data_IF_566937879409
#
_entry.id   IF_566937879409
#
_cell.length_a   1.000
_cell.length_b   1.000
_cell.length_c   1.000
_cell.angle_alpha   90.00
_cell.angle_beta   90.00
_cell.angle_gamma   90.00
#
_symmetry.space_group_name_H-M   'P 1'
#
loop_
_entity.id
_entity.type
_entity.pdbx_description
1 polymer ?
#
# COMPACT_ATOMS: atom_id res chain seq x y z
N UNK A 1 18.16 5.20 27.66
CA UNK A 1 19.13 5.34 27.19
C UNK A 1 18.98 6.51 26.21
N UNK A 2 19.92 7.68 26.37
CA UNK A 2 19.88 8.79 26.09
C UNK A 2 20.71 8.86 24.76
N UNK A 3 20.16 9.21 23.55
CA UNK A 3 20.60 9.56 22.56
C UNK A 3 21.42 11.25 22.18
N UNK A 4 22.76 10.83 21.46
CA UNK A 4 23.24 12.30 21.88
C UNK A 4 22.69 13.43 20.81
N UNK A 5 22.65 14.54 20.54
CA UNK A 5 21.55 15.45 20.33
C UNK A 5 22.50 15.87 18.75
N UNK A 6 21.78 15.91 17.51
CA UNK A 6 22.48 16.13 16.47
C UNK A 6 22.72 15.34 15.47
N UNK A 7 22.09 14.62 15.29
CA UNK A 7 21.26 13.27 13.92
C UNK A 7 20.31 13.88 13.76
N UNK A 8 20.61 14.50 12.30
CA UNK A 8 19.29 14.64 11.19
C UNK A 8 18.45 13.26 11.32
N UNK A 9 16.69 13.75 11.01
CA UNK A 9 15.91 12.38 11.12
C UNK A 9 16.57 11.63 10.18
N UNK A 10 16.31 10.37 10.35
CA UNK A 10 16.22 9.50 9.50
C UNK A 10 15.27 8.87 8.37
N UNK A 11 15.35 9.71 7.24
CA UNK A 11 14.03 9.02 7.02
C UNK A 11 14.28 8.21 5.73
N UNK A 12 12.83 6.83 6.17
CA UNK A 12 13.36 5.83 5.16
C UNK A 12 12.90 4.70 6.45
N UNK A 13 12.23 3.71 5.83
CA UNK A 13 11.77 2.52 6.33
C UNK A 13 12.76 1.59 7.44
N UNK A 14 12.99 1.46 8.49
CA UNK A 14 13.66 1.10 9.70
C UNK A 14 12.69 -0.37 9.82
N UNK A 15 14.02 -1.44 10.49
CA UNK A 15 13.60 -2.90 10.59
C UNK A 15 13.86 -2.95 12.53
N UNK A 16 12.84 -3.26 13.37
CA UNK A 16 13.01 -3.83 14.15
C UNK A 16 13.67 -5.21 14.29
N UNK A 17 14.83 -5.81 14.61
CA UNK A 17 14.77 -6.96 14.88
C UNK A 17 15.36 -7.04 16.16
N UNK A 18 14.65 -8.06 17.27
CA UNK A 18 14.35 -8.26 18.53
C UNK A 18 14.64 -9.87 18.85
N UNK A 19 15.87 -10.61 19.09
CA UNK A 19 15.86 -11.83 19.10
C UNK A 19 15.36 -11.87 20.80
N UNK A 20 15.00 -13.23 21.22
CA UNK A 20 14.40 -13.62 22.57
C UNK A 20 14.80 -14.55 23.12
N UNK A 21 15.45 -15.36 23.59
CA UNK A 21 15.45 -16.55 24.31
C UNK A 21 14.42 -16.47 25.84
N UNK A 22 14.00 -17.56 25.75
CA UNK A 22 12.18 -17.73 25.95
C UNK A 22 12.82 -19.38 27.28
N UNK A 23 12.54 -19.26 28.65
CA UNK A 23 12.23 -20.64 28.92
C UNK A 23 11.32 -21.60 28.69
N UNK A 24 11.49 -22.61 28.86
CA UNK A 24 10.33 -23.43 28.04
C UNK A 24 8.69 -23.27 28.46
N UNK A 25 9.19 -23.22 29.98
CA UNK A 25 8.03 -22.65 31.31
C UNK A 25 7.34 -21.32 30.56
N UNK A 26 8.00 -20.42 30.04
CA UNK A 26 7.41 -19.31 29.67
C UNK A 26 6.76 -19.02 28.78
N UNK A 27 6.83 -20.07 27.82
CA UNK A 27 6.75 -19.91 26.19
C UNK A 27 5.26 -19.38 25.58
N UNK A 28 4.42 -20.05 26.78
CA UNK A 28 2.76 -20.02 26.25
C UNK A 28 2.65 -18.63 26.59
N UNK A 29 3.24 -17.98 27.71
CA UNK A 29 2.80 -16.85 28.50
C UNK A 29 3.51 -15.81 27.36
N UNK A 30 4.54 -15.92 27.12
CA UNK A 30 5.47 -14.65 26.22
C UNK A 30 4.51 -14.70 24.60
N UNK A 31 4.04 -15.93 23.84
CA UNK A 31 3.66 -15.69 22.68
C UNK A 31 2.10 -15.00 23.14
N UNK A 32 1.80 -15.62 23.80
CA UNK A 32 0.37 -14.96 24.36
C UNK A 32 0.41 -12.97 24.38
N UNK A 33 1.73 -12.75 25.28
CA UNK A 33 2.25 -11.82 25.56
C UNK A 33 2.43 -10.85 24.31
N UNK A 34 2.98 -11.53 23.32
CA UNK A 34 3.34 -10.57 21.96
C UNK A 34 1.73 -10.47 20.38
N UNK A 35 1.40 -11.84 21.26
CA UNK A 35 -0.08 -11.33 20.08
C UNK A 35 -0.73 -10.20 20.39
N UNK A 36 -1.12 -9.77 22.21
CA UNK A 36 -1.82 -9.23 22.77
C UNK A 36 -1.29 -7.57 22.36
N UNK A 37 0.85 -7.74 22.12
CA UNK A 37 1.06 -6.24 21.65
C UNK A 37 1.27 -5.50 20.26
N UNK A 38 1.15 -7.06 19.71
CA UNK A 38 0.85 -6.77 18.25
C UNK A 38 -0.27 -6.21 17.66
N UNK A 39 -1.11 -6.81 18.50
CA UNK A 39 -2.53 -5.95 18.88
C UNK A 39 -2.83 -4.38 18.50
N UNK A 40 -1.61 -4.02 19.51
CA UNK A 40 -1.96 -2.62 19.79
C UNK A 40 -1.37 -1.87 18.65
N UNK A 41 -0.05 -2.68 18.63
CA UNK A 41 1.43 -2.14 17.59
C UNK A 41 0.67 -2.04 16.30
N UNK A 42 -0.06 -2.70 15.72
CA UNK A 42 -0.65 -2.76 14.66
C UNK A 42 -1.11 -1.69 14.07
N UNK A 43 -1.89 -1.22 15.24
CA UNK A 43 -2.91 0.02 15.35
C UNK A 43 -1.77 1.54 14.94
N UNK A 44 -0.71 1.33 15.34
CA UNK A 44 0.16 2.79 15.35
C UNK A 44 0.43 3.17 14.21
N UNK A 45 0.37 4.56 13.69
CA UNK A 45 1.19 5.07 12.64
C UNK A 45 2.08 5.04 12.10
N UNK A 46 2.45 4.36 11.34
CA UNK A 46 3.62 4.02 10.62
C UNK A 46 3.93 2.73 10.88
N UNK A 47 3.44 2.11 11.64
CA UNK A 47 3.63 0.24 11.36
C UNK A 47 3.69 -0.07 10.16
N UNK A 48 4.41 -0.54 9.70
CA UNK A 48 4.15 -1.46 8.27
C UNK A 48 3.87 -3.40 8.42
N UNK A 49 4.38 -3.85 9.34
CA UNK A 49 3.95 -5.38 9.18
C UNK A 49 4.86 -5.89 10.23
N UNK A 50 4.75 -7.29 10.95
CA UNK A 50 5.76 -8.22 11.06
C UNK A 50 5.17 -9.42 11.65
N UNK A 51 6.36 -9.84 12.00
CA UNK A 51 6.53 -11.31 13.05
C UNK A 51 7.28 -11.99 14.14
N UNK A 52 6.72 -12.85 14.36
CA UNK A 52 7.72 -13.96 15.33
C UNK A 52 8.25 -14.86 14.61
N UNK A 53 9.42 -15.14 14.70
CA UNK A 53 9.95 -15.98 13.72
C UNK A 53 10.54 -17.29 15.25
N UNK A 54 10.38 -18.66 14.94
CA UNK A 54 10.60 -20.05 15.94
C UNK A 54 12.31 -20.30 15.14
N UNK A 55 12.65 -20.58 16.01
CA UNK A 55 14.18 -21.00 15.74
C UNK A 55 13.99 -22.59 15.24
N UNK A 56 13.84 -22.88 14.58
CA UNK A 56 13.17 -24.50 13.71
C UNK A 56 14.56 -25.92 14.04
N UNK A 57 16.38 -25.16 14.53
CA UNK A 57 16.93 -25.69 14.17
C UNK A 57 18.18 -25.37 15.51
N UNK A 58 18.56 -26.18 16.22
CA UNK A 58 19.00 -25.87 17.25
C UNK A 58 20.19 -25.17 17.59
N UNK A 59 20.74 -24.64 15.68
CA UNK A 59 22.37 -24.09 16.14
C UNK A 59 22.84 -22.63 16.98
N UNK A 60 21.92 -22.05 17.35
CA UNK A 60 22.08 -20.91 18.29
C UNK A 60 20.48 -21.14 19.24
N UNK A 61 20.24 -22.26 19.88
CA UNK A 61 19.67 -22.54 21.07
C UNK A 61 20.18 -21.97 22.48
N UNK A 62 21.25 -21.56 22.12
CA UNK A 62 22.11 -21.36 23.74
C UNK A 62 21.56 -19.47 23.54
N UNK A 63 21.29 -18.87 22.22
CA UNK A 63 21.53 -17.69 22.28
C UNK A 63 19.98 -17.54 22.05
N UNK A 64 19.10 -17.63 21.73
CA UNK A 64 17.81 -17.37 21.47
C UNK A 64 16.94 -18.57 20.86
N UNK A 65 15.92 -18.30 21.10
CA UNK A 65 14.42 -19.28 20.93
C UNK A 65 13.59 -18.82 19.25
N UNK A 66 13.62 -17.22 19.67
CA UNK A 66 12.44 -16.66 19.02
C UNK A 66 13.03 -15.52 18.02
N UNK A 67 12.82 -14.47 17.47
CA UNK A 67 13.33 -13.73 16.44
C UNK A 67 11.77 -12.74 16.18
N UNK A 68 11.80 -11.44 16.91
CA UNK A 68 10.78 -10.92 16.30
C UNK A 68 11.19 -9.94 15.13
N UNK A 69 10.59 -9.80 14.04
CA UNK A 69 11.00 -8.99 13.03
C UNK A 69 9.82 -7.59 12.35
N UNK A 70 10.07 -6.51 12.82
CA UNK A 70 8.98 -5.72 12.63
C UNK A 70 9.24 -4.26 11.43
N UNK A 71 8.56 -3.74 10.81
CA UNK A 71 8.74 -2.91 9.85
C UNK A 71 8.08 -1.66 10.38
N UNK A 72 8.79 -0.81 9.86
CA UNK A 72 8.84 0.37 10.15
C UNK A 72 8.71 1.99 9.65
N UNK A 73 7.79 2.84 9.02
CA UNK A 73 8.11 4.13 8.25
C UNK A 73 9.01 4.85 8.86
N UNK A 74 9.70 5.05 9.87
CA UNK A 74 10.73 5.39 10.43
C UNK A 74 11.08 5.50 11.65
N UNK A 75 11.89 5.86 12.31
CA UNK A 75 12.80 5.90 13.85
C UNK A 75 11.96 6.28 15.02
N UNK A 76 11.17 7.43 14.22
CA UNK A 76 10.08 8.41 14.91
C UNK A 76 9.35 7.43 15.41
N UNK A 77 8.12 7.03 14.09
CA UNK A 77 7.24 6.21 13.97
C UNK A 77 7.25 5.12 14.80
N UNK A 78 8.25 4.63 15.35
CA UNK A 78 8.62 3.00 16.00
C UNK A 78 8.64 3.73 17.67
N UNK A 79 9.40 4.79 17.52
CA UNK A 79 9.39 5.45 18.91
C UNK A 79 8.13 6.15 19.53
N UNK A 80 7.44 6.63 18.80
CA UNK A 80 6.29 6.94 19.39
C UNK A 80 4.95 5.83 19.47
N UNK A 81 4.98 4.89 17.87
CA UNK A 81 4.19 3.49 18.32
C UNK A 81 4.31 2.55 19.52
N UNK A 82 5.85 2.59 20.22
CA UNK A 82 5.90 1.95 20.91
C UNK A 82 5.95 2.61 22.64
N UNK A 83 6.01 3.90 22.47
CA UNK A 83 5.24 4.37 23.84
C UNK A 83 3.70 4.37 24.08
N UNK A 84 3.13 4.66 22.85
CA UNK A 84 1.66 4.22 22.93
C UNK A 84 1.14 3.28 22.99
N UNK A 85 1.86 1.72 22.81
CA UNK A 85 1.02 0.85 22.69
C UNK A 85 1.33 -0.03 23.84
N UNK A 86 2.97 0.34 24.51
CA UNK A 86 3.24 -0.10 25.70
C UNK A 86 3.74 0.86 26.92
N UNK A 87 2.75 1.71 27.81
CA UNK A 87 3.09 2.58 28.56
C UNK A 87 3.68 1.82 29.34
N UNK A 88 3.56 0.66 30.00
CA UNK A 88 4.12 -0.14 30.83
C UNK A 88 5.61 -1.00 30.19
N UNK A 89 6.13 -0.63 29.40
CA UNK A 89 7.01 -1.41 28.26
C UNK A 89 6.64 -2.52 27.39
N UNK A 90 7.80 -2.94 26.60
CA UNK A 90 7.45 -3.67 25.40
C UNK A 90 7.29 -5.46 26.55
N UNK A 91 6.35 -6.15 26.83
CA UNK A 91 6.32 -6.99 27.69
C UNK A 91 6.10 -7.33 29.08
N UNK A 92 5.79 -5.77 29.52
CA UNK A 92 5.71 -5.48 30.90
C UNK A 92 6.56 -6.32 32.03
N UNK A 93 5.92 -6.55 33.00
CA UNK A 93 6.53 -7.57 33.84
C UNK A 93 7.67 -8.58 33.74
N UNK A 94 7.49 -8.61 31.78
CA UNK A 94 8.42 -10.52 31.56
C UNK A 94 9.94 -9.90 31.38
N UNK A 95 10.19 -8.35 31.18
CA UNK A 95 11.22 -8.22 30.53
C UNK A 95 12.19 -8.46 31.63
N UNK A 96 12.07 -8.52 32.82
CA UNK A 96 13.36 -9.20 33.81
C UNK A 96 13.54 -9.90 33.91
N UNK A 97 12.31 -11.56 32.89
CA UNK A 97 13.28 -12.52 32.88
C UNK A 97 13.70 -13.23 31.02
N UNK A 98 13.52 -12.04 30.52
CA UNK A 98 13.51 -12.81 28.87
C UNK A 98 14.64 -12.00 28.76
N UNK A 99 15.76 -12.58 28.00
CA UNK A 99 16.63 -12.03 27.55
C UNK A 99 16.41 -11.86 26.11
N UNK A 100 16.25 -10.33 26.04
CA UNK A 100 15.61 -9.44 24.36
C UNK A 100 17.24 -8.75 24.06
N UNK A 101 17.16 -8.59 22.99
CA UNK A 101 18.41 -7.93 22.40
C UNK A 101 17.97 -7.08 20.99
N UNK A 102 16.82 -6.36 21.71
CA UNK A 102 16.34 -5.01 19.87
C UNK A 102 17.02 -3.79 19.86
N UNK A 103 16.85 -4.17 18.24
CA UNK A 103 17.90 -3.30 17.25
C UNK A 103 17.32 -2.56 16.33
N UNK A 104 17.57 -1.53 15.96
CA UNK A 104 16.40 -0.97 14.37
C UNK A 104 17.75 -0.65 13.55
N UNK A 105 17.41 -1.63 12.05
CA UNK A 105 18.09 -2.16 11.41
C UNK A 105 17.90 -1.57 10.14
N UNK A 106 18.77 -0.57 8.89
CA UNK A 106 18.05 -0.93 7.76
C UNK A 106 18.75 -1.98 6.74
N UNK A 107 18.00 -2.13 6.07
CA UNK A 107 18.27 -3.39 4.77
C UNK A 107 19.96 -2.92 4.09
N UNK A 108 20.71 -3.70 4.14
CA UNK A 108 22.23 -3.14 3.70
C UNK A 108 22.00 -3.63 2.06
N UNK A 109 21.53 -4.92 2.27
CA UNK A 109 21.42 -5.95 0.67
C UNK A 109 20.10 -6.64 0.72
N UNK A 110 19.67 -6.69 -0.88
CA UNK A 110 18.53 -7.42 -0.80
C UNK A 110 18.57 -8.36 -2.16
N UNK A 111 17.80 -9.44 -2.03
CA UNK A 111 17.81 -10.37 -3.22
C UNK A 111 16.36 -10.96 -3.31
N UNK A 112 15.72 -10.61 -4.18
CA UNK A 112 14.10 -11.15 -4.63
C UNK A 112 13.02 -10.07 -3.87
N UNK A 113 11.90 -10.57 -3.72
CA UNK A 113 11.37 -9.14 -3.15
C UNK A 113 11.39 -9.69 -2.25
N UNK A 114 12.62 -8.76 -1.03
CA UNK A 114 12.90 -8.11 -0.03
C UNK A 114 11.89 -7.15 0.29
N UNK A 115 11.00 -6.60 -0.11
CA UNK A 115 10.21 -5.31 0.19
C UNK A 115 9.36 -5.94 1.79
N UNK A 116 9.69 -4.95 2.51
CA UNK A 116 8.32 -4.99 3.40
C UNK A 116 6.84 -5.33 3.08
N UNK A 117 6.70 -6.91 3.46
CA UNK A 117 5.42 -7.26 3.62
C UNK A 117 4.03 -6.57 3.61
N UNK A 118 3.31 -5.66 2.71
CA UNK A 118 2.56 -4.35 2.67
C UNK A 118 1.63 -4.63 3.98
N UNK A 119 1.45 -3.94 4.61
CA UNK A 119 0.31 -3.76 5.65
C UNK A 119 -1.22 -4.78 5.54
N UNK A 120 -1.78 -5.45 6.05
CA UNK A 120 -3.31 -5.96 5.50
C UNK A 120 -3.96 -4.95 4.67
N UNK A 121 -4.61 -5.43 3.27
CA UNK A 121 -4.47 -6.24 2.52
C UNK A 121 -3.89 -5.74 1.53
N UNK A 122 -2.77 -5.58 1.13
CA UNK A 122 -2.12 -4.86 -0.21
C UNK A 122 -2.44 -5.64 -1.22
N UNK A 123 -2.43 -6.70 -1.39
CA UNK A 123 -2.96 -7.81 -2.39
C UNK A 123 -4.33 -7.60 -2.83
N UNK A 124 -5.33 -7.60 -2.11
CA UNK A 124 -6.33 -7.31 -2.34
C UNK A 124 -7.11 -5.40 -2.92
N UNK A 125 -6.48 -5.07 -2.01
CA UNK A 125 -5.84 -3.64 -2.33
C UNK A 125 -4.92 -3.21 -3.72
N UNK A 126 -4.70 -3.97 -4.10
CA UNK A 126 -4.11 -4.13 -5.65
C UNK A 126 -5.08 -4.82 -6.83
N UNK A 127 -5.70 -5.87 -6.52
CA UNK A 127 -6.51 -6.38 -7.04
C UNK A 127 -8.53 -5.21 -7.15
N UNK A 128 -8.46 -4.55 -5.85
CA UNK A 128 -9.38 -3.70 -5.86
C UNK A 128 -9.32 -2.93 -6.73
N UNK A 129 -8.08 -1.84 -6.78
CA UNK A 129 -7.66 -0.67 -7.94
C UNK A 129 -7.79 -1.29 -9.08
N UNK A 130 -7.53 -2.84 -9.38
CA UNK A 130 -7.49 -3.21 -10.77
C UNK A 130 -8.95 -3.08 -11.23
N UNK A 131 -9.48 -3.48 -10.69
CA UNK A 131 -10.78 -3.82 -10.76
C UNK A 131 -11.86 -2.48 -10.70
N UNK A 132 -11.06 -1.49 -10.13
CA UNK A 132 -11.54 -0.27 -10.18
C UNK A 132 -11.11 0.23 -11.59
N UNK A 133 -9.92 0.32 -12.04
CA UNK A 133 -9.48 0.54 -13.55
C UNK A 133 -10.30 -0.08 -14.32
N UNK A 134 -10.42 -1.57 -14.21
CA UNK A 134 -11.09 -2.50 -15.61
C UNK A 134 -12.44 -1.81 -15.66
N UNK A 135 -13.21 -1.78 -14.67
CA UNK A 135 -14.75 -1.17 -14.57
C UNK A 135 -14.81 0.67 -14.85
N UNK A 136 -13.77 1.27 -14.61
CA UNK A 136 -14.01 2.26 -14.94
C UNK A 136 -13.91 2.46 -16.75
N UNK A 137 -12.79 1.88 -17.56
CA UNK A 137 -12.88 1.78 -19.29
C UNK A 137 -14.51 1.08 -19.37
N UNK A 138 -14.33 -0.04 -18.56
CA UNK A 138 -15.25 -0.90 -19.15
C UNK A 138 -16.67 -0.20 -19.52
N UNK A 139 -16.93 1.12 -18.22
CA UNK A 139 -18.46 1.56 -18.18
C UNK A 139 -18.07 2.50 -19.21
N UNK A 140 -17.29 3.15 -19.36
CA UNK A 140 -17.04 4.17 -20.85
C UNK A 140 -17.26 3.56 -22.05
N UNK A 141 -16.57 2.44 -22.17
CA UNK A 141 -16.67 1.56 -23.89
C UNK A 141 -18.48 1.43 -23.51
N UNK A 142 -19.21 0.86 -22.71
CA UNK A 142 -20.90 0.49 -22.93
C UNK A 142 -21.34 1.86 -22.44
N UNK A 143 -21.03 3.45 -22.44
CA UNK A 143 -21.76 4.15 -22.75
C UNK A 143 -22.18 4.38 -21.05
N UNK A 144 -22.39 3.65 -20.05
CA UNK A 144 -22.46 3.90 -18.84
C UNK A 144 -21.98 5.37 -17.59
N UNK A 145 -21.88 6.36 -18.89
CA UNK A 145 -21.49 7.21 -17.98
C UNK A 145 -21.45 8.00 -16.46
N UNK A 146 -22.34 7.94 -16.21
CA UNK A 146 -23.02 8.19 -14.38
C UNK A 146 -22.68 7.22 -13.67
N UNK A 147 -22.27 5.83 -14.00
CA UNK A 147 -21.89 4.82 -13.12
C UNK A 147 -19.98 5.08 -13.60
N UNK A 148 -19.94 5.36 -14.64
CA UNK A 148 -18.25 5.79 -15.29
C UNK A 148 -17.66 7.47 -13.72
N UNK A 149 -19.04 8.33 -13.68
CA UNK A 149 -18.37 9.26 -12.77
C UNK A 149 -18.40 9.01 -11.38
N UNK A 150 -18.94 7.85 -10.56
CA UNK A 150 -19.03 7.44 -9.43
C UNK A 150 -17.68 6.58 -9.12
N UNK A 151 -16.90 6.74 -9.89
CA UNK A 151 -15.39 6.06 -9.81
C UNK A 151 -15.01 7.24 -9.20
N UNK A 152 -15.20 8.53 -9.67
CA UNK A 152 -14.10 9.72 -8.94
C UNK A 152 -14.34 9.98 -7.32
N UNK A 153 -13.59 10.23 -7.09
CA UNK A 153 -13.30 10.89 -5.63
C UNK A 153 -14.49 12.07 -5.39
N UNK A 154 -13.93 12.98 -3.69
CA UNK A 154 -14.64 14.12 -4.16
C UNK A 154 -13.81 15.23 -4.82
N UNK A 155 -12.51 14.83 -4.94
CA UNK A 155 -12.13 15.62 -5.60
C UNK A 155 -11.74 14.88 -7.14
N UNK A 156 -11.84 15.79 -8.56
CA UNK A 156 -11.27 15.31 -9.89
C UNK A 156 -10.29 15.99 -10.21
N UNK A 157 -9.29 15.26 -11.21
CA UNK A 157 -8.15 15.90 -11.93
C UNK A 157 -7.89 15.17 -12.98
N UNK A 158 -8.35 15.18 -14.10
CA UNK A 158 -8.05 14.72 -15.10
C UNK A 158 -6.95 15.41 -16.24
N UNK A 159 -5.97 15.06 -16.80
CA UNK A 159 -5.26 15.37 -18.22
C UNK A 159 -5.29 14.14 -19.51
N UNK A 160 -5.25 14.85 -20.53
CA UNK A 160 -5.31 13.86 -21.68
C UNK A 160 -4.94 14.92 -22.82
N UNK A 161 -3.99 14.48 -23.55
CA UNK A 161 -3.74 15.09 -24.76
C UNK A 161 -5.25 15.42 -26.28
N UNK A 162 -6.27 14.27 -25.88
CA UNK A 162 -6.77 14.15 -26.81
C UNK A 162 -8.31 14.46 -25.95
N UNK A 163 -8.82 14.39 -24.73
CA UNK A 163 -10.03 14.65 -24.26
C UNK A 163 -9.75 15.98 -23.39
N UNK A 164 -8.41 16.72 -22.97
CA UNK A 164 -8.22 18.04 -22.50
C UNK A 164 -7.76 17.92 -21.44
N UNK A 165 -7.86 19.15 -20.26
CA UNK A 165 -7.72 19.11 -19.00
C UNK A 165 -8.89 19.18 -17.72
N UNK A 166 -9.30 18.81 -16.58
CA UNK A 166 -10.21 19.23 -16.15
C UNK A 166 -10.23 19.43 -14.81
N UNK A 167 -10.21 19.86 -13.75
CA UNK A 167 -10.13 20.05 -12.70
C UNK A 167 -11.74 20.10 -11.59
N UNK A 168 -12.88 19.60 -12.21
CA UNK A 168 -14.04 19.38 -11.52
C UNK A 168 -15.07 18.55 -12.39
N UNK A 169 -16.02 17.70 -11.43
CA UNK A 169 -17.13 16.89 -12.22
C UNK A 169 -17.37 17.35 -13.02
N UNK A 170 -18.00 18.10 -13.37
CA UNK A 170 -19.09 18.73 -14.50
C UNK A 170 -18.85 19.43 -15.50
N UNK A 171 -17.24 19.49 -15.69
CA UNK A 171 -16.38 19.82 -16.73
C UNK A 171 -15.92 18.42 -17.33
N UNK A 172 -15.27 17.70 -16.50
CA UNK A 172 -15.14 16.41 -17.03
C UNK A 172 -16.16 15.79 -17.70
N UNK A 173 -17.61 15.35 -16.89
CA UNK A 173 -18.83 14.84 -17.39
C UNK A 173 -19.33 15.14 -18.33
N UNK A 174 -19.10 16.54 -19.30
CA UNK A 174 -19.19 17.10 -20.80
C UNK A 174 -18.65 17.32 -21.15
N UNK A 175 -17.14 16.63 -20.98
CA UNK A 175 -16.11 16.42 -22.04
C UNK A 175 -15.92 14.99 -22.16
N UNK A 176 -16.78 14.02 -21.31
CA UNK A 176 -16.50 12.70 -21.89
C UNK A 176 -17.70 12.26 -22.52
N UNK A 177 -18.85 12.87 -22.37
CA UNK A 177 -19.53 13.17 -23.10
C UNK A 177 -19.56 13.36 -24.60
N UNK A 178 -19.12 14.12 -24.91
CA UNK A 178 -18.71 14.63 -26.19
C UNK A 178 -17.61 13.84 -27.02
N UNK A 179 -16.76 13.60 -26.20
CA UNK A 179 -15.52 12.95 -26.28
C UNK A 179 -16.30 11.06 -26.84
N UNK A 180 -17.24 10.54 -25.99
CA UNK A 180 -17.32 9.49 -25.73
C UNK A 180 -18.87 9.02 -27.49
N UNK A 181 -19.83 10.31 -27.52
CA UNK A 181 -20.32 10.51 -28.82
C UNK A 181 -19.49 10.17 -30.06
N UNK A 182 -18.31 11.09 -29.92
CA UNK A 182 -17.11 11.35 -31.08
C UNK A 182 -16.91 9.69 -31.67
N UNK A 183 -16.77 9.54 -30.42
CA UNK A 183 -15.95 7.79 -30.60
C UNK A 183 -17.16 6.68 -31.34
N UNK A 184 -18.22 7.11 -30.42
CA UNK A 184 -19.19 6.03 -31.26
C UNK A 184 -19.55 6.07 -32.48
N UNK A 185 -19.55 7.44 -33.65
CA UNK A 185 -19.87 7.71 -34.26
C UNK A 185 -19.11 7.19 -35.50
N UNK A 186 -17.39 6.97 -34.57
CA UNK A 186 -16.41 5.98 -35.38
C UNK A 186 -16.46 4.74 -35.17
N UNK A 187 -17.20 4.08 -34.91
CA UNK A 187 -17.50 3.04 -34.21
C UNK A 187 -17.33 2.48 -32.67
N UNK A 188 -17.31 3.29 -31.93
CA UNK A 188 -17.21 2.94 -30.56
C UNK A 188 -15.46 2.00 -30.23
N UNK A 189 -14.87 2.05 -28.78
CA UNK A 189 -13.97 1.50 -28.38
C UNK A 189 -14.27 0.41 -27.92
N UNK A 190 -12.51 -0.51 -27.68
CA UNK A 190 -12.55 -1.23 -26.40
C UNK A 190 -11.38 -0.85 -25.84
N UNK A 191 -11.50 -1.06 -24.55
CA UNK A 191 -10.08 -0.19 -23.66
C UNK A 191 -9.53 -2.03 -23.33
N UNK A 192 -8.29 -1.91 -23.50
CA UNK A 192 -7.12 -3.03 -22.65
C UNK A 192 -6.16 -2.21 -21.71
N UNK A 193 -6.46 -2.77 -20.43
CA UNK A 193 -5.50 -2.37 -19.38
C UNK A 193 -4.66 -3.11 -19.00
N UNK A 194 -3.08 -2.85 -19.15
CA UNK A 194 -2.13 -4.08 -18.45
C UNK A 194 -1.23 -3.62 -18.09
N UNK A 195 0.07 -4.13 -17.34
CA UNK A 195 1.29 -3.58 -16.72
C UNK A 195 0.79 -3.12 -15.89
N UNK A 196 -0.16 -3.34 -14.61
CA UNK A 196 -0.12 -2.39 -13.54
C UNK A 196 0.71 -2.23 -12.31
N UNK A 197 0.91 -1.18 -12.07
CA UNK A 197 2.67 -1.05 -10.87
C UNK A 197 1.41 -0.05 -10.07
N UNK A 198 1.38 -0.81 -8.96
CA UNK A 198 0.88 0.10 -8.06
C UNK A 198 1.42 -0.04 -6.44
N UNK A 199 1.79 1.32 -6.27
CA UNK A 199 2.63 2.16 -4.82
C UNK A 199 1.83 2.23 -4.35
N UNK A 200 1.25 1.74 -2.71
CA UNK A 200 0.61 2.24 -1.89
C UNK A 200 1.29 2.92 -0.62
N UNK A 201 0.04 3.54 0.01
CA UNK A 201 0.27 4.09 0.92
C UNK A 201 -0.34 4.61 1.48
N UNK A 202 -0.96 3.67 2.57
CA UNK A 202 -2.17 3.18 3.80
C UNK A 202 -3.59 3.62 2.79
N UNK A 203 -3.88 4.80 2.98
CA UNK A 203 -5.41 4.91 2.06
C UNK A 203 -5.08 5.66 0.79
N UNK A 204 -4.04 5.79 0.37
CA UNK A 204 -3.74 6.43 -0.96
C UNK A 204 -2.74 5.71 -1.91
N UNK A 205 -3.00 5.63 -2.70
CA UNK A 205 -2.06 4.71 -3.74
C UNK A 205 -1.90 5.95 -5.40
N UNK A 206 -0.41 5.47 -5.60
CA UNK A 206 -0.42 5.59 -7.03
C UNK A 206 -0.24 4.35 -7.97
N UNK A 207 -0.54 4.80 -9.13
CA UNK A 207 -0.82 3.98 -10.04
C UNK A 207 -0.27 3.99 -11.47
N UNK A 208 0.69 3.16 -11.76
CA UNK A 208 1.14 3.65 -13.04
C UNK A 208 0.47 2.13 -13.71
N UNK A 209 -0.44 2.64 -15.69
CA UNK A 209 -0.69 1.21 -16.51
C UNK A 209 -0.48 1.46 -17.42
N UNK A 210 -0.43 0.42 -18.34
CA UNK A 210 -0.49 1.24 -20.03
C UNK A 210 -1.80 0.65 -20.26
N UNK A 211 -3.10 1.32 -21.20
CA UNK A 211 -4.19 0.98 -22.06
C UNK A 211 -3.76 0.79 -23.73
N UNK A 212 -4.35 0.12 -24.13
CA UNK A 212 -4.33 -0.03 -25.18
C UNK A 212 -5.87 0.09 -25.92
N UNK A 213 -6.21 1.16 -27.01
CA UNK A 213 -7.74 1.30 -27.40
C UNK A 213 -7.30 0.77 -28.68
N UNK A 214 -8.78 -0.15 -28.79
CA UNK A 214 -9.04 -0.55 -30.04
C UNK A 214 -10.32 0.02 -30.67
N UNK A 215 -10.52 -0.11 -31.86
CA UNK A 215 -12.15 -0.07 -32.58
C UNK A 215 -12.81 -1.19 -32.44
N UNK A 216 -13.96 -0.72 -31.60
CA UNK A 216 -15.07 -1.95 -30.90
C UNK A 216 -15.34 -2.74 -32.69
N UNK A 217 -15.79 -1.99 -34.00
CA UNK A 217 -16.29 -2.05 -34.98
C UNK A 217 -15.66 -3.09 -35.75
N UNK A 218 -13.80 -2.35 -36.44
CA UNK A 218 -13.45 -2.57 -37.33
C UNK A 218 -12.24 -3.62 -36.47
N UNK A 219 -12.07 -3.51 -35.19
CA UNK A 219 -11.01 -4.21 -34.51
C UNK A 219 -9.95 -3.27 -34.74
N UNK A 220 -9.54 -2.60 -35.11
CA UNK A 220 -8.33 -1.38 -35.20
C UNK A 220 -7.86 -0.87 -34.17
N UNK A 221 -6.70 -0.90 -34.10
CA UNK A 221 -5.70 -0.35 -32.61
C UNK A 221 -5.91 0.84 -33.31
N UNK A 222 -6.52 1.72 -32.35
CA UNK A 222 -6.29 3.56 -32.15
C UNK A 222 -5.18 4.25 -31.85
N UNK A 223 -4.75 3.42 -30.22
CA UNK A 223 -3.75 4.19 -29.44
C UNK A 223 -3.28 3.50 -28.54
N UNK A 224 -1.96 3.67 -27.83
CA UNK A 224 -1.50 3.02 -26.60
C UNK A 224 -0.97 4.56 -25.49
N UNK A 225 -1.79 4.21 -24.74
CA UNK A 225 -1.82 5.02 -23.40
C UNK A 225 -0.91 4.69 -22.06
N UNK A 226 0.05 5.33 -21.55
CA UNK A 226 0.41 5.48 -20.69
C UNK A 226 -0.70 6.57 -19.33
N UNK A 227 -1.09 5.79 -18.42
CA UNK A 227 -1.35 6.48 -17.23
C UNK A 227 -1.10 6.40 -16.18
N UNK A 228 -0.81 7.26 -15.71
CA UNK A 228 -0.50 7.96 -14.03
C UNK A 228 -1.65 8.38 -13.45
N UNK A 229 -1.82 7.44 -12.49
CA UNK A 229 -3.23 7.66 -11.53
C UNK A 229 -2.59 8.35 -10.14
N UNK A 230 -3.89 8.97 -9.30
CA UNK A 230 -3.63 8.59 -7.81
C UNK A 230 -5.10 8.31 -7.46
N UNK A 231 -5.06 7.72 -6.89
CA UNK A 231 -5.73 7.17 -5.38
C UNK A 231 -6.40 6.95 -4.00
N UNK A 232 -7.28 7.12 -3.69
CA UNK A 232 -7.88 6.97 -2.74
C UNK A 232 -8.75 5.84 -2.57
N UNK A 233 -8.42 5.02 -1.16
CA UNK A 233 -9.55 4.19 -0.21
C UNK A 233 -10.60 5.06 0.34
N UNK A 234 -11.65 5.16 0.05
CA UNK A 234 -13.43 5.63 0.62
C UNK A 234 -14.34 4.55 1.57
N UNK A 235 -14.93 5.08 2.37
CA UNK A 235 -15.91 3.95 2.52
C UNK A 235 -16.37 2.94 1.25
N UNK A 236 -16.89 3.53 0.41
CA UNK A 236 -17.42 2.91 -0.78
C UNK A 236 -16.37 2.36 -2.03
N UNK A 237 -15.00 2.07 -1.04
CA UNK A 237 -13.86 1.70 -1.96
C UNK A 237 -13.11 2.37 -2.54
N UNK A 238 -12.13 2.21 -3.11
CA UNK A 238 -11.53 2.87 -4.24
C UNK A 238 -11.38 3.95 -5.24
N UNK A 239 -11.03 4.70 -5.14
CA UNK A 239 -11.62 5.96 -5.98
C UNK A 239 -10.92 6.63 -6.89
N UNK A 240 -10.75 7.38 -8.40
CA UNK A 240 -9.80 8.32 -8.31
C UNK A 240 -9.89 9.69 -7.89
N UNK A 241 -8.36 10.12 -7.97
CA UNK A 241 -8.11 11.81 -7.48
C UNK A 241 -7.85 12.56 -8.39
N UNK A 242 -6.72 11.82 -8.98
CA UNK A 242 -6.52 12.09 -10.19
C UNK A 242 -5.86 10.91 -11.65
N UNK A 243 -6.21 11.18 -12.55
CA UNK A 243 -5.54 10.71 -14.12
C UNK A 243 -5.00 11.43 -14.76
N UNK A 244 -3.25 11.04 -15.13
CA UNK A 244 -3.11 11.79 -16.06
C UNK A 244 -2.27 10.69 -17.35
N UNK A 245 -2.80 11.44 -19.00
CA UNK A 245 -2.07 10.76 -19.76
C UNK A 245 -0.78 11.22 -19.94
N UNK A 246 0.31 10.02 -19.74
CA UNK A 246 1.98 10.81 -20.62
C UNK A 246 1.65 9.94 -21.37
N UNK A 247 3.11 11.07 -22.02
CA UNK A 247 3.54 10.78 -23.69
C UNK A 247 3.77 9.48 -24.05
#
# INVERSE_FOLDING_TARGET
>A
MTVPPGQPPLSGTVVLINPFRVPEEERERFLANYKATMERLRLQDGFLGGGLHELLQPVHAEAFDYVNVNHWRSIEAFRAGIAAASPDGVFGDQVARLEAHPGLFRVAAAYGSWAVPPAADAAADRLAIMDVASRFETTFDRGELDEHMAFWGETLAFESPYMGSFRDHAGYREGLQRFYDDLQRKGGTRHLMTNFEVDLSGDRAKVRSYLTVFNRASGAMLGIVEWQDEMARTAAGWRYLRRIQVA
#
